data_IF_076551453372
#
_entry.id   IF_076551453372
#
_cell.length_a   1.000
_cell.length_b   1.000
_cell.length_c   1.000
_cell.angle_alpha   90.00
_cell.angle_beta   90.00
_cell.angle_gamma   90.00
#
_symmetry.space_group_name_H-M   'P 1'
#
loop_
_entity.id
_entity.type
_entity.pdbx_description
1 polymer ?
#
# COMPACT_ATOMS: atom_id res chain seq x y z
N UNK A 1 -22.18 21.13 12.91
CA UNK A 1 -20.98 21.36 14.03
C UNK A 1 -21.01 19.53 14.22
N UNK A 2 -19.27 19.87 14.38
CA UNK A 2 -19.40 18.31 15.19
C UNK A 2 -18.99 18.24 16.39
N UNK A 3 -19.43 17.20 17.75
CA UNK A 3 -19.64 17.45 19.03
C UNK A 3 -17.97 16.84 19.16
N UNK A 4 -17.56 17.56 20.41
CA UNK A 4 -15.98 17.46 20.10
C UNK A 4 -15.51 15.66 20.70
N UNK A 5 -16.22 14.88 21.37
CA UNK A 5 -16.55 13.60 21.14
C UNK A 5 -16.24 12.93 19.81
N UNK A 6 -17.21 13.61 19.06
CA UNK A 6 -17.47 12.75 17.97
C UNK A 6 -15.73 12.94 17.18
N UNK A 7 -15.51 14.00 16.91
CA UNK A 7 -14.24 14.59 16.40
C UNK A 7 -13.06 13.69 16.81
N UNK A 8 -12.90 13.60 17.88
CA UNK A 8 -11.91 12.37 18.68
C UNK A 8 -12.06 11.20 17.78
N UNK A 9 -12.90 10.83 17.97
CA UNK A 9 -13.26 9.02 17.91
C UNK A 9 -13.07 9.15 15.95
N UNK A 10 -13.42 10.29 14.89
CA UNK A 10 -12.97 10.25 14.03
C UNK A 10 -11.77 10.21 13.55
N UNK A 11 -11.10 10.61 14.19
CA UNK A 11 -9.52 11.20 14.32
C UNK A 11 -8.48 9.99 14.22
N UNK A 12 -9.16 9.63 15.50
CA UNK A 12 -8.72 8.06 16.02
C UNK A 12 -8.40 6.84 14.85
N UNK A 13 -10.07 7.13 14.62
CA UNK A 13 -10.29 5.92 12.80
C UNK A 13 -9.51 6.21 12.11
N UNK A 14 -9.41 7.80 11.47
CA UNK A 14 -8.48 7.98 9.99
C UNK A 14 -7.02 7.88 10.19
N UNK A 15 -6.63 7.79 11.80
CA UNK A 15 -5.33 7.40 12.13
C UNK A 15 -5.17 6.06 11.97
N UNK A 16 -6.31 5.19 12.09
CA UNK A 16 -5.78 3.78 12.41
C UNK A 16 -6.24 3.18 11.10
N UNK A 17 -6.96 3.76 9.98
CA UNK A 17 -7.07 3.74 8.42
C UNK A 17 -5.57 3.95 7.69
N UNK A 18 -5.17 4.90 8.32
CA UNK A 18 -3.46 5.30 7.55
C UNK A 18 -2.34 4.11 7.27
N UNK A 19 -2.81 3.55 8.89
CA UNK A 19 -1.41 2.72 9.21
C UNK A 19 -2.02 1.23 8.65
N UNK A 20 -3.51 1.17 8.64
CA UNK A 20 -3.24 -0.51 8.08
C UNK A 20 -3.05 -0.35 6.76
N UNK A 21 -3.11 -1.89 6.38
CA UNK A 21 -2.60 -2.32 5.04
C UNK A 21 -3.81 -4.17 4.84
N UNK A 22 -4.66 -4.12 5.62
CA UNK A 22 -5.83 -5.03 5.81
C UNK A 22 -7.08 -4.49 5.09
N UNK A 23 -7.27 -5.06 4.21
CA UNK A 23 -8.67 -4.09 3.23
C UNK A 23 -9.81 -4.46 4.08
N UNK A 24 -9.83 -5.19 4.65
CA UNK A 24 -11.31 -5.74 6.04
C UNK A 24 -10.89 -4.95 7.07
N UNK A 25 -10.46 -4.44 7.09
CA UNK A 25 -9.94 -3.26 8.44
C UNK A 25 -10.28 -2.14 7.83
N UNK A 26 -9.58 -1.40 6.87
CA UNK A 26 -9.79 -0.53 6.05
C UNK A 26 -11.55 -0.42 5.77
N UNK A 27 -12.31 -1.17 5.13
CA UNK A 27 -13.76 -1.59 5.09
C UNK A 27 -14.47 -1.10 6.28
N UNK A 28 -14.09 -2.40 7.66
CA UNK A 28 -14.74 -2.00 9.27
C UNK A 28 -14.58 -0.53 9.45
N UNK A 29 -13.12 0.04 9.04
CA UNK A 29 -13.04 1.72 9.33
C UNK A 29 -13.82 2.54 8.55
N UNK A 30 -14.08 2.60 7.50
CA UNK A 30 -15.00 3.58 6.66
C UNK A 30 -16.13 3.63 6.97
N UNK A 31 -16.92 2.31 7.26
CA UNK A 31 -18.41 2.19 7.70
C UNK A 31 -18.37 2.73 9.22
N UNK A 32 -17.37 2.82 10.14
CA UNK A 32 -17.37 3.03 11.83
C UNK A 32 -17.42 4.21 11.36
N UNK A 33 -16.67 5.11 10.39
CA UNK A 33 -16.84 6.43 10.31
C UNK A 33 -18.12 7.01 9.69
N UNK A 34 -18.76 6.10 8.69
CA UNK A 34 -20.39 6.49 8.57
C UNK A 34 -21.29 6.63 9.63
N UNK A 35 -20.75 5.49 10.68
CA UNK A 35 -22.01 5.47 11.74
C UNK A 35 -21.34 6.52 12.85
N UNK A 36 -20.31 6.87 12.75
CA UNK A 36 -20.57 8.44 13.64
C UNK A 36 -20.75 9.70 13.35
N UNK A 37 -20.66 10.30 11.61
CA UNK A 37 -20.72 11.29 10.84
C UNK A 37 -22.48 11.52 10.98
N UNK A 38 -23.39 9.90 11.39
CA UNK A 38 -24.48 9.89 11.21
C UNK A 38 -25.54 11.23 12.25
N UNK A 39 -24.57 11.02 13.32
CA UNK A 39 -25.06 11.40 14.61
C UNK A 39 -23.62 12.15 15.17
N UNK A 40 -23.69 13.61 14.40
CA UNK A 40 -22.16 14.25 14.41
C UNK A 40 -22.49 15.36 15.47
N UNK A 41 -23.22 15.73 16.25
CA UNK A 41 -23.78 16.69 17.45
C UNK A 41 -23.86 15.89 18.72
N UNK A 42 -23.87 14.32 18.87
CA UNK A 42 -23.81 14.00 20.31
C UNK A 42 -22.87 13.82 20.84
N UNK A 43 -22.85 14.07 22.30
CA UNK A 43 -21.95 14.31 23.24
C UNK A 43 -21.77 13.71 24.49
N UNK A 44 -23.16 12.88 25.01
CA UNK A 44 -22.92 11.96 26.15
C UNK A 44 -21.92 10.89 26.10
N UNK A 45 -21.30 10.39 25.00
CA UNK A 45 -20.37 9.10 25.22
C UNK A 45 -18.83 9.68 25.09
N UNK A 46 -17.90 9.67 25.77
CA UNK A 46 -16.46 9.63 24.97
C UNK A 46 -16.03 9.23 23.79
N UNK A 47 -15.04 9.90 23.04
CA UNK A 47 -14.66 9.17 21.77
C UNK A 47 -14.34 8.00 22.00
N UNK A 48 -13.40 7.13 22.87
CA UNK A 48 -12.43 5.85 22.85
C UNK A 48 -14.31 5.03 22.77
N UNK A 49 -15.26 5.06 23.57
CA UNK A 49 -16.16 4.09 23.79
C UNK A 49 -17.45 3.99 21.61
N UNK A 50 -17.43 5.53 21.79
CA UNK A 50 -18.02 5.99 20.40
C UNK A 50 -17.19 4.89 19.39
N UNK A 51 -15.56 5.16 18.92
CA UNK A 51 -15.14 4.50 18.34
C UNK A 51 -15.18 3.09 18.49
N UNK A 52 -15.43 2.31 19.76
CA UNK A 52 -15.48 1.05 19.82
C UNK A 52 -16.97 0.60 19.32
N UNK A 53 -17.99 1.18 20.07
CA UNK A 53 -19.29 0.99 19.48
C UNK A 53 -19.19 0.58 17.56
N UNK A 54 -18.80 2.06 17.43
CA UNK A 54 -19.02 2.36 15.49
C UNK A 54 -18.36 1.44 15.18
N UNK A 55 -17.13 0.66 15.52
CA UNK A 55 -16.23 -0.60 14.90
C UNK A 55 -16.83 -1.94 15.55
N UNK A 56 -17.62 -1.97 16.32
CA UNK A 56 -18.59 -3.14 16.90
C UNK A 56 -19.63 -3.79 16.05
N UNK A 57 -20.49 -2.37 15.71
CA UNK A 57 -21.28 -2.31 14.65
C UNK A 57 -21.22 -2.49 12.88
N UNK A 58 -19.62 -1.88 12.90
CA UNK A 58 -19.46 -2.25 11.42
C UNK A 58 -18.90 -3.28 11.05
N UNK A 59 -18.27 -4.39 12.30
CA UNK A 59 -18.27 -5.81 12.66
C UNK A 59 -19.85 -6.63 12.05
N UNK A 60 -20.22 -6.27 12.70
CA UNK A 60 -21.93 -7.06 12.52
C UNK A 60 -22.62 -6.60 10.98
N UNK A 61 -22.19 -5.48 10.77
CA UNK A 61 -22.89 -5.18 9.33
C UNK A 61 -21.98 -6.01 8.21
N UNK A 62 -20.41 -5.67 8.31
CA UNK A 62 -19.64 -7.09 7.69
C UNK A 62 -19.86 -9.01 7.83
N UNK A 63 -20.44 -8.64 8.99
CA UNK A 63 -20.67 -10.54 9.07
C UNK A 63 -22.25 -10.92 8.45
N UNK A 64 -22.79 -10.21 8.60
CA UNK A 64 -24.05 -9.94 8.02
C UNK A 64 -23.90 -10.20 6.38
N UNK A 65 -23.23 -9.06 6.06
CA UNK A 65 -22.57 -9.57 4.66
C UNK A 65 -22.60 -10.67 3.88
N UNK A 66 -21.56 -11.13 5.37
CA UNK A 66 -20.67 -12.31 4.66
C UNK A 66 -21.34 -13.55 4.81
N UNK A 67 -22.80 -13.32 5.29
CA UNK A 67 -23.66 -14.41 5.88
C UNK A 67 -24.38 -14.80 4.43
N UNK A 68 -24.91 -13.70 4.19
CA UNK A 68 -26.04 -13.39 2.77
C UNK A 68 -25.37 -13.51 1.30
N UNK A 69 -24.05 -13.20 1.35
CA UNK A 69 -23.17 -13.38 -0.15
C UNK A 69 -22.84 -15.31 -0.32
N UNK A 70 -23.58 -15.46 -1.74
CA UNK A 70 -23.41 -16.39 -2.31
C UNK A 70 -21.79 -16.81 -2.29
N UNK A 71 -22.03 -17.92 -1.56
CA UNK A 71 -20.51 -18.46 -1.84
C UNK A 71 -20.31 -19.19 -3.15
N UNK A 72 -19.95 -18.89 -4.18
CA UNK A 72 -20.26 -19.70 -5.50
C UNK A 72 -18.50 -20.13 -5.71
N UNK A 73 -18.43 -21.48 -5.85
CA UNK A 73 -16.99 -22.33 -6.12
C UNK A 73 -16.90 -21.48 -7.45
N UNK A 74 -15.49 -20.49 -7.60
CA UNK A 74 -15.03 -20.32 -8.61
C UNK A 74 -14.31 -21.61 -9.69
N UNK A 75 -14.84 -21.38 -10.64
CA UNK A 75 -15.28 -21.97 -11.61
C UNK A 75 -13.72 -22.10 -12.18
N UNK A 76 -13.58 -23.50 -11.87
CA UNK A 76 -11.58 -23.95 -12.42
C UNK A 76 -11.93 -23.86 -13.92
N UNK A 77 -12.74 -23.73 -14.54
CA UNK A 77 -12.64 -23.63 -16.04
C UNK A 77 -12.80 -22.21 -16.76
N UNK A 78 -13.34 -21.43 -15.82
CA UNK A 78 -13.37 -19.82 -16.17
C UNK A 78 -12.06 -19.37 -15.23
N UNK A 79 -10.90 -20.22 -15.07
CA UNK A 79 -9.58 -19.45 -14.49
C UNK A 79 -9.45 -18.81 -16.02
N UNK A 80 -10.10 -17.06 -16.13
CA UNK A 80 -9.05 -16.87 -16.81
C UNK A 80 -7.65 -16.56 -16.65
N UNK A 81 -6.95 -17.14 -16.99
CA UNK A 81 -5.60 -17.28 -17.39
C UNK A 81 -5.16 -16.19 -16.30
N UNK A 82 -4.63 -16.27 -15.04
CA UNK A 82 -4.43 -14.88 -14.21
C UNK A 82 -3.43 -13.87 -14.65
N UNK A 83 -4.08 -12.72 -15.65
CA UNK A 83 -3.49 -11.81 -16.92
C UNK A 83 -2.21 -11.06 -15.69
N UNK A 84 -0.79 -11.41 -15.53
CA UNK A 84 -0.39 -11.30 -14.66
C UNK A 84 0.14 -9.50 -15.40
N UNK A 85 -0.16 -8.86 -14.50
CA UNK A 85 -0.73 -7.46 -14.87
C UNK A 85 0.88 -6.95 -15.21
N UNK A 86 1.44 -6.42 -16.36
CA UNK A 86 2.58 -6.11 -17.32
C UNK A 86 3.48 -4.76 -15.74
N UNK A 87 2.73 -4.32 -15.22
CA UNK A 87 3.43 -3.43 -13.51
C UNK A 87 3.46 -4.14 -12.50
N UNK A 88 3.03 -5.66 -12.53
CA UNK A 88 3.09 -6.56 -11.26
C UNK A 88 4.70 -6.87 -11.28
N UNK A 89 5.73 -7.39 -12.40
CA UNK A 89 7.08 -7.03 -12.17
C UNK A 89 7.92 -5.52 -11.76
N UNK A 90 7.12 -4.67 -11.92
CA UNK A 90 7.87 -3.11 -11.93
C UNK A 90 7.50 -2.80 -9.81
N UNK A 91 6.18 -3.52 -9.47
CA UNK A 91 6.06 -3.57 -8.03
C UNK A 91 6.95 -4.47 -7.58
N UNK A 92 7.39 -5.77 -7.44
CA UNK A 92 8.32 -6.86 -7.10
C UNK A 92 9.54 -6.37 -7.31
N UNK A 93 9.88 -5.15 -8.27
CA UNK A 93 11.23 -4.94 -8.39
C UNK A 93 11.31 -3.79 -7.17
N UNK A 94 10.49 -3.02 -7.35
CA UNK A 94 10.20 -1.85 -6.30
C UNK A 94 10.55 -2.46 -4.74
N UNK A 95 9.78 -3.49 -4.52
CA UNK A 95 9.50 -3.79 -3.11
C UNK A 95 11.09 -4.27 -2.64
N UNK A 96 11.72 -5.33 -3.77
CA UNK A 96 12.89 -5.77 -3.44
C UNK A 96 13.91 -4.66 -3.38
N UNK A 97 13.99 -3.46 -4.36
CA UNK A 97 15.27 -2.51 -4.20
C UNK A 97 15.00 -2.05 -2.56
N UNK A 98 14.12 -1.64 -2.06
CA UNK A 98 13.63 -0.90 -0.39
C UNK A 98 13.82 -2.50 0.49
N UNK A 99 13.91 -3.71 -0.01
CA UNK A 99 14.04 -4.73 1.54
C UNK A 99 15.65 -4.89 1.24
N UNK A 100 16.16 -4.80 -0.18
CA UNK A 100 17.58 -5.39 -0.24
C UNK A 100 18.91 -4.42 0.80
N UNK A 101 19.28 -5.48 1.43
CA UNK A 101 20.15 -4.68 2.20
C UNK A 101 21.80 -4.41 1.78
N UNK A 102 21.94 -5.37 0.96
CA UNK A 102 23.18 -5.07 0.40
C UNK A 102 23.56 -4.06 -0.80
N UNK A 103 22.20 -3.32 -0.90
CA UNK A 103 22.34 -2.32 -2.20
C UNK A 103 22.40 -0.81 -1.08
N UNK A 104 23.40 -0.03 -1.88
CA UNK A 104 24.09 1.33 -1.70
C UNK A 104 22.72 1.75 -2.02
N UNK A 105 22.47 3.39 -0.60
CA UNK A 105 21.13 4.29 -1.00
C UNK A 105 21.16 4.66 -2.51
N UNK A 106 22.85 5.21 -2.66
CA UNK A 106 22.93 5.54 -3.90
C UNK A 106 22.63 5.40 -5.12
N UNK A 107 22.72 3.80 -5.18
CA UNK A 107 21.93 2.90 -6.18
C UNK A 107 20.56 2.49 -6.24
N UNK A 108 20.10 2.25 -4.88
CA UNK A 108 18.64 2.26 -4.78
C UNK A 108 17.93 3.24 -5.26
N UNK A 109 18.20 4.60 -4.53
CA UNK A 109 17.67 5.64 -5.61
C UNK A 109 17.49 5.96 -7.00
N UNK A 110 18.61 5.39 -8.17
CA UNK A 110 18.87 5.86 -9.37
C UNK A 110 17.86 4.53 -9.89
N UNK A 111 18.03 3.01 -9.24
CA UNK A 111 16.94 2.19 -9.42
C UNK A 111 15.67 2.20 -9.51
N UNK A 112 15.44 2.93 -8.34
CA UNK A 112 14.21 3.10 -8.24
C UNK A 112 13.38 4.17 -9.39
N UNK A 113 14.26 5.33 -9.99
CA UNK A 113 13.96 6.55 -10.70
C UNK A 113 13.66 6.13 -12.59
N UNK A 114 15.22 4.83 -12.28
CA UNK A 114 14.42 3.99 -13.70
C UNK A 114 12.99 3.11 -13.29
N UNK A 115 12.72 2.39 -12.06
CA UNK A 115 11.66 1.75 -12.35
C UNK A 115 10.53 2.51 -11.95
N UNK A 116 10.46 4.19 -12.47
CA UNK A 116 9.28 4.40 -12.38
C UNK A 116 9.08 5.51 -13.66
N UNK A 117 10.49 4.95 -14.31
CA UNK A 117 10.37 5.66 -16.04
C UNK A 117 11.12 7.03 -16.07
N UNK A 118 11.83 6.95 -15.14
CA UNK A 118 12.96 8.19 -15.86
C UNK A 118 14.33 7.44 -16.75
N UNK A 119 14.32 8.41 -17.66
CA UNK A 119 15.23 8.08 -18.52
C UNK A 119 16.50 8.61 -18.13
N UNK A 120 17.45 7.89 -18.76
CA UNK A 120 19.43 8.49 -18.03
C UNK A 120 19.13 10.50 -18.67
N UNK A 121 18.60 10.47 -19.63
CA UNK A 121 18.99 11.96 -19.92
C UNK A 121 18.09 12.89 -19.00
N UNK A 122 17.08 12.72 -18.63
CA UNK A 122 16.20 13.29 -17.13
C UNK A 122 16.90 13.09 -16.32
N UNK A 123 17.57 12.33 -15.39
CA UNK A 123 18.43 11.92 -14.33
C UNK A 123 20.05 12.47 -14.71
N UNK A 124 20.45 13.18 -15.67
CA UNK A 124 21.61 13.47 -15.98
C UNK A 124 21.55 14.86 -15.65
N UNK A 125 20.46 15.87 -16.46
CA UNK A 125 20.24 17.02 -16.12
C UNK A 125 19.73 17.03 -14.76
N UNK A 126 18.73 16.34 -14.03
CA UNK A 126 18.59 16.22 -12.80
C UNK A 126 20.06 16.54 -11.72
N UNK A 127 20.59 15.17 -12.10
CA UNK A 127 21.88 15.01 -10.92
C UNK A 127 22.59 16.11 -11.81
N UNK A 128 22.56 16.57 -12.50
CA UNK A 128 24.08 17.76 -13.00
C UNK A 128 25.06 16.95 -13.50
N UNK A 129 25.02 16.29 -13.83
CA UNK A 129 26.38 15.17 -14.56
C UNK A 129 26.07 14.75 -15.84
N UNK A 130 27.46 14.87 -16.68
CA UNK A 130 26.95 14.23 -17.85
C UNK A 130 26.42 12.98 -18.32
N UNK A 131 25.98 12.82 -19.19
CA UNK A 131 24.78 11.63 -19.80
C UNK A 131 26.06 10.41 -20.26
N UNK A 132 27.11 10.31 -20.54
CA UNK A 132 27.91 9.49 -20.63
C UNK A 132 28.40 8.85 -18.84
N UNK A 133 28.16 9.70 -18.02
CA UNK A 133 28.75 9.20 -16.81
C UNK A 133 27.42 8.98 -15.87
N UNK A 134 25.83 9.54 -16.49
CA UNK A 134 24.98 8.54 -15.86
C UNK A 134 24.71 7.44 -16.19
N UNK A 135 24.75 7.03 -17.73
CA UNK A 135 24.82 5.72 -17.79
C UNK A 135 25.63 5.03 -17.66
N UNK A 136 26.62 5.12 -17.04
CA UNK A 136 27.70 4.22 -16.40
C UNK A 136 26.93 3.77 -15.16
N UNK A 137 27.21 4.88 -14.42
CA UNK A 137 26.13 5.04 -12.93
C UNK A 137 25.19 3.59 -13.18
N UNK A 138 24.13 3.52 -14.26
CA UNK A 138 23.21 2.78 -14.34
C UNK A 138 23.67 1.44 -14.94
N UNK A 139 24.31 1.72 -15.71
CA UNK A 139 25.09 -0.26 -16.34
C UNK A 139 25.72 -0.68 -14.59
N UNK A 140 26.34 0.10 -14.05
CA UNK A 140 27.22 -0.57 -12.59
C UNK A 140 26.21 -0.80 -11.72
N UNK A 141 25.02 -0.19 -11.29
CA UNK A 141 23.75 -0.35 -10.01
C UNK A 141 23.10 -1.81 -10.73
N UNK A 142 22.52 -1.55 -12.43
CA UNK A 142 22.02 -2.64 -12.90
C UNK A 142 22.94 -4.12 -12.55
N UNK A 143 24.46 -3.69 -12.60
CA UNK A 143 24.86 -5.43 -12.61
C UNK A 143 25.08 -5.56 -11.23
N UNK A 144 25.43 -4.96 -10.34
CA UNK A 144 25.25 -5.41 -9.11
C UNK A 144 23.51 -5.73 -8.65
N UNK A 145 22.88 -4.76 -8.43
CA UNK A 145 21.83 -5.65 -8.56
C UNK A 145 21.25 -6.83 -9.25
N UNK A 146 21.85 -7.11 -10.27
CA UNK A 146 21.94 -8.46 -10.85
C UNK A 146 22.13 -9.64 -9.91
N UNK A 147 23.27 -9.44 -9.21
CA UNK A 147 23.79 -10.04 -8.72
C UNK A 147 23.12 -10.85 -7.51
N UNK A 148 23.08 -9.80 -7.14
CA UNK A 148 21.97 -9.66 -5.60
C UNK A 148 20.94 -10.94 -6.05
N UNK A 149 19.81 -9.61 -6.94
CA UNK A 149 18.95 -10.43 -7.22
C UNK A 149 18.71 -12.71 -7.74
N UNK A 150 19.73 -12.39 -8.44
CA UNK A 150 20.74 -13.96 -8.71
C UNK A 150 20.57 -14.79 -6.99
N UNK A 151 21.60 -14.34 -6.42
CA UNK A 151 21.96 -15.11 -5.01
C UNK A 151 20.51 -14.99 -4.12
N UNK A 152 19.49 -14.51 -4.09
CA UNK A 152 18.43 -14.66 -3.47
C UNK A 152 17.32 -15.35 -3.87
N UNK A 153 17.36 -15.77 -5.24
CA UNK A 153 16.50 -16.46 -6.00
C UNK A 153 17.25 -18.07 -5.95
N UNK A 154 18.22 -18.19 -5.35
CA UNK A 154 19.02 -19.23 -5.23
C UNK A 154 18.78 -19.62 -4.05
N UNK A 155 18.35 -19.13 -2.94
CA UNK A 155 18.13 -19.48 -1.18
C UNK A 155 16.26 -19.59 -1.03
N UNK A 156 15.95 -19.46 -2.12
CA UNK A 156 13.90 -19.33 -2.07
C UNK A 156 14.01 -20.71 -2.50
#
# INVERSE_FOLDING_TARGET
MISHPVAGAVKALQKQALASRDTYQLDRIDRALDELLRNPTEDTSPAQYRMRSAMGHAYEALERRRAIAPSVPLDPERMDGGHTDARYPVVEILAWLWSEPNLADGERILLDELARGHDAASMARRHGVALPRMRERISRARRHARALWQVAGETA
#
